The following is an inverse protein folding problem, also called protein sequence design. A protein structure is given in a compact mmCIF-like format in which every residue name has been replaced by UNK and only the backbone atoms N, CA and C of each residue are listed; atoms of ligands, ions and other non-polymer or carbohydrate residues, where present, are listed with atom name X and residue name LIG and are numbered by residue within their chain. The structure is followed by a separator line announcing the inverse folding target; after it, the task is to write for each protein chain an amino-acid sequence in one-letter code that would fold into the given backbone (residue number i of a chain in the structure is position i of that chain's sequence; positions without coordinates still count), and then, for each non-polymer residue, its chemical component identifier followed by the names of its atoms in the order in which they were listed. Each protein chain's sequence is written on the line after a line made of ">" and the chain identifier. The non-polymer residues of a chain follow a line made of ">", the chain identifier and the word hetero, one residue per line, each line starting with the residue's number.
data_IF_618526508654
#
_entry.id   IF_618526508654
#
_cell.length_a   1.000
_cell.length_b   1.000
_cell.length_c   1.000
_cell.angle_alpha   90.00
_cell.angle_beta   90.00
_cell.angle_gamma   90.00
#
_symmetry.space_group_name_H-M   'P 1'
#
loop_
_entity.id
_entity.type
_entity.pdbx_description
1 polymer ?
#
# COMPACT_ATOMS: atom_id res chain seq x y z
N UNK A 1 31.94 -4.11 -20.73
CA UNK A 1 31.92 -4.02 -19.84
C UNK A 1 30.49 -3.92 -19.18
N UNK A 2 29.87 -2.71 -19.42
CA UNK A 2 28.76 -2.67 -19.14
C UNK A 2 27.52 -3.73 -19.79
N UNK A 3 27.41 -4.04 -20.88
CA UNK A 3 26.77 -4.96 -21.71
C UNK A 3 27.14 -6.35 -20.49
N UNK A 4 28.03 -6.80 -20.01
CA UNK A 4 28.01 -7.93 -19.37
C UNK A 4 27.51 -7.84 -17.91
N UNK A 5 27.70 -6.91 -17.41
CA UNK A 5 27.15 -6.47 -16.17
C UNK A 5 25.49 -6.79 -15.92
N UNK A 6 25.12 -6.06 -16.38
CA UNK A 6 23.64 -5.90 -17.16
C UNK A 6 22.83 -7.18 -17.40
N UNK A 7 24.09 -7.84 -18.11
CA UNK A 7 23.70 -9.41 -18.61
C UNK A 7 23.42 -10.21 -17.09
N UNK A 8 24.38 -10.38 -16.24
CA UNK A 8 24.32 -11.12 -14.96
C UNK A 8 23.31 -10.50 -13.96
N UNK A 9 23.27 -9.08 -14.24
CA UNK A 9 22.01 -8.63 -13.16
C UNK A 9 20.56 -8.93 -13.77
N UNK A 10 20.54 -8.94 -15.24
CA UNK A 10 19.25 -9.23 -15.26
C UNK A 10 19.07 -11.29 -15.15
N UNK A 11 19.53 -12.16 -15.47
CA UNK A 11 19.84 -13.30 -14.59
C UNK A 11 19.32 -13.90 -13.26
N UNK A 12 20.19 -13.05 -12.47
CA UNK A 12 20.30 -13.48 -11.21
C UNK A 12 19.13 -12.58 -10.54
N UNK A 13 18.78 -11.61 -10.95
CA UNK A 13 17.58 -11.52 -9.94
C UNK A 13 16.26 -12.34 -10.38
N UNK A 14 16.16 -12.84 -11.00
CA UNK A 14 14.91 -13.80 -11.17
C UNK A 14 15.22 -15.36 -9.74
N UNK A 15 16.38 -15.38 -9.75
CA UNK A 15 17.64 -16.49 -8.85
C UNK A 15 16.97 -15.97 -7.91
N UNK A 16 17.29 -14.43 -7.23
CA UNK A 16 17.27 -14.29 -6.17
C UNK A 16 15.57 -14.14 -5.51
N UNK A 17 15.27 -13.91 -6.45
CA UNK A 17 13.45 -13.81 -6.02
C UNK A 17 13.13 -15.05 -5.57
N UNK A 18 13.17 -16.50 -5.95
CA UNK A 18 12.96 -17.71 -6.34
C UNK A 18 13.65 -17.81 -4.84
N UNK A 19 14.95 -17.72 -4.69
CA UNK A 19 15.76 -18.39 -3.29
C UNK A 19 15.04 -17.15 -1.89
N UNK A 20 14.38 -16.18 -2.29
CA UNK A 20 13.98 -15.48 -1.19
C UNK A 20 12.23 -16.21 -0.72
N UNK A 21 11.95 -16.46 -2.00
CA UNK A 21 10.23 -16.86 -1.60
C UNK A 21 10.94 -18.32 -1.04
N UNK A 22 11.53 -19.12 -1.72
CA UNK A 22 11.70 -20.67 -0.97
C UNK A 22 11.52 -20.56 0.18
N UNK A 23 12.91 -19.92 0.56
CA UNK A 23 13.05 -19.50 1.95
C UNK A 23 11.70 -18.89 3.08
N UNK A 24 10.99 -17.98 2.73
CA UNK A 24 10.43 -17.55 3.21
C UNK A 24 8.72 -18.64 3.38
N UNK A 25 8.60 -19.34 2.36
CA UNK A 25 7.98 -20.28 2.08
C UNK A 25 8.49 -21.41 3.30
N UNK A 26 9.68 -21.75 3.39
CA UNK A 26 9.92 -22.94 4.44
C UNK A 26 10.02 -22.52 5.67
N UNK A 27 9.86 -20.86 6.37
CA UNK A 27 9.72 -20.13 7.12
C UNK A 27 8.29 -20.02 7.50
N UNK A 28 7.33 -19.76 6.87
CA UNK A 28 6.20 -19.88 7.01
C UNK A 28 5.48 -21.13 7.14
N UNK A 29 5.92 -22.87 6.51
CA UNK A 29 5.65 -23.45 7.34
C UNK A 29 6.05 -24.35 8.02
N UNK A 30 7.41 -24.23 9.34
CA UNK A 30 7.63 -23.78 9.78
C UNK A 30 7.06 -23.42 11.20
N UNK A 31 6.10 -23.17 10.74
CA UNK A 31 5.33 -21.83 11.93
C UNK A 31 3.89 -22.11 11.96
N UNK A 32 3.58 -23.39 11.00
CA UNK A 32 2.23 -24.06 10.63
C UNK A 32 1.01 -22.55 9.99
N UNK A 33 2.15 -21.96 9.31
CA UNK A 33 1.01 -21.21 8.69
C UNK A 33 1.03 -21.41 7.57
N UNK A 34 0.05 -21.29 6.29
CA UNK A 34 -0.60 -21.13 5.36
C UNK A 34 -0.69 -20.20 3.87
N UNK A 35 -0.21 -18.57 5.30
CA UNK A 35 -0.10 -17.62 4.36
C UNK A 35 1.33 -16.76 4.55
N UNK A 36 2.24 -16.60 3.34
CA UNK A 36 3.65 -16.29 3.77
C UNK A 36 3.07 -15.04 4.04
N UNK A 37 3.60 -14.51 5.20
CA UNK A 37 3.14 -12.79 5.43
C UNK A 37 4.47 -12.18 5.65
N UNK A 38 4.54 -10.47 5.73
CA UNK A 38 5.75 -9.96 5.44
C UNK A 38 6.38 -10.35 6.47
N UNK A 39 6.15 -11.03 7.94
CA UNK A 39 7.65 -11.49 8.93
C UNK A 39 8.35 -12.83 8.28
N UNK A 40 7.59 -13.37 7.52
CA UNK A 40 8.43 -14.36 7.22
C UNK A 40 9.08 -14.35 5.73
N UNK A 41 9.03 -12.95 5.44
CA UNK A 41 10.37 -12.66 4.33
C UNK A 41 11.50 -11.51 4.80
N UNK A 42 10.89 -11.29 6.16
CA UNK A 42 12.04 -10.48 6.72
C UNK A 42 13.23 -11.16 7.75
N UNK A 43 12.57 -12.42 8.50
CA UNK A 43 13.12 -13.86 8.48
C UNK A 43 13.86 -14.20 7.75
N UNK A 44 13.51 -15.00 6.78
CA UNK A 44 14.18 -15.14 5.41
C UNK A 44 14.93 -14.48 4.94
N UNK A 45 15.28 -13.23 4.74
CA UNK A 45 16.72 -12.13 5.03
C UNK A 45 17.16 -12.22 5.90
N UNK A 46 17.17 -12.91 7.21
CA UNK A 46 17.98 -12.70 8.32
C UNK A 46 18.88 -14.21 8.26
N UNK A 47 18.04 -15.04 7.69
CA UNK A 47 18.59 -16.67 7.57
C UNK A 47 19.52 -16.82 6.30
N UNK A 48 18.88 -15.85 5.23
CA UNK A 48 20.07 -15.73 3.93
C UNK A 48 21.21 -15.40 4.28
N UNK A 49 21.77 -14.25 5.42
CA UNK A 49 22.66 -13.33 5.61
C UNK A 49 22.68 -12.31 5.22
N UNK A 50 21.40 -11.47 4.45
CA UNK A 50 20.84 -10.46 3.65
C UNK A 50 20.35 -9.62 5.19
N UNK A 51 20.85 -9.76 6.47
CA UNK A 51 20.55 -8.83 7.57
C UNK A 51 20.59 -7.15 7.22
N UNK A 52 21.75 -6.35 6.63
CA UNK A 52 21.78 -5.29 6.80
C UNK A 52 20.60 -4.80 5.39
N UNK A 53 20.00 -5.47 4.32
CA UNK A 53 18.68 -5.33 3.97
C UNK A 53 17.32 -4.85 5.11
N UNK A 54 17.38 -5.59 5.78
CA UNK A 54 16.27 -5.72 6.80
C UNK A 54 15.23 -4.17 7.20
N UNK A 55 16.14 -3.43 7.68
CA UNK A 55 15.92 -1.90 8.22
C UNK A 55 15.15 -1.24 7.01
N UNK A 56 16.05 -1.38 5.57
CA UNK A 56 15.39 -1.04 4.31
C UNK A 56 13.69 -1.72 3.97
N UNK A 57 14.15 -2.60 3.98
CA UNK A 57 12.82 -3.34 4.01
C UNK A 57 11.57 -3.19 5.02
N UNK A 58 12.23 -3.11 6.13
CA UNK A 58 10.68 -2.80 7.07
C UNK A 58 10.31 -1.34 6.94
N UNK A 59 11.60 -0.19 6.32
CA UNK A 59 11.13 1.02 6.61
C UNK A 59 9.92 1.26 5.66
N UNK A 60 10.38 0.56 3.87
CA UNK A 60 9.60 0.28 2.69
C UNK A 60 7.87 -0.24 3.20
N UNK A 61 8.44 -1.40 4.13
CA UNK A 61 6.89 -2.38 4.55
C UNK A 61 5.81 -0.88 5.89
N UNK A 62 6.38 -0.58 6.07
CA UNK A 62 6.06 0.59 7.09
C UNK A 62 5.30 1.13 6.36
N UNK A 63 6.04 2.31 5.59
CA UNK A 63 5.24 3.24 4.28
C UNK A 63 4.08 2.55 3.68
N UNK A 64 4.24 1.49 2.93
CA UNK A 64 3.01 0.87 2.54
C UNK A 64 1.72 0.60 3.24
N UNK A 65 2.31 0.15 4.74
CA UNK A 65 1.06 0.31 5.37
C UNK A 65 0.37 1.57 5.38
N UNK A 66 1.16 2.30 6.08
CA UNK A 66 0.58 3.66 6.38
C UNK A 66 -0.42 4.24 4.91
N UNK A 67 0.49 4.15 3.48
CA UNK A 67 -0.80 4.55 2.05
C UNK A 67 -1.97 3.84 2.13
N UNK A 68 -1.65 2.42 2.73
CA UNK A 68 -2.77 1.11 2.53
C UNK A 68 -3.93 2.13 3.60
N UNK A 69 -3.41 2.06 4.78
CA UNK A 69 -4.69 2.58 6.02
C UNK A 69 -4.88 3.98 5.50
N UNK A 70 -4.45 4.81 4.95
CA UNK A 70 -5.09 6.05 4.57
C UNK A 70 -5.65 6.19 3.30
N UNK A 71 -5.78 5.29 2.63
CA UNK A 71 -6.91 5.05 1.38
C UNK A 71 -7.90 4.30 1.71
N UNK A 72 -7.64 3.45 2.85
CA UNK A 72 -9.03 2.71 3.78
C UNK A 72 -9.63 3.87 4.69
N UNK A 73 -9.32 4.74 5.38
CA UNK A 73 -9.35 5.88 5.93
C UNK A 73 -9.92 6.94 5.09
N UNK A 74 -9.41 7.33 3.45
CA UNK A 74 -10.14 7.96 2.37
C UNK A 74 -11.35 7.15 2.13
N UNK A 75 -11.74 6.55 2.05
CA UNK A 75 -13.46 5.73 1.85
C UNK A 75 -14.05 5.48 3.39
N UNK A 76 -13.37 5.85 4.21
CA UNK A 76 -14.15 5.78 5.50
C UNK A 76 -14.08 7.48 6.12
N UNK A 77 -13.70 8.57 5.67
CA UNK A 77 -13.82 9.90 5.74
C UNK A 77 -14.80 10.36 4.94
N UNK A 78 -15.72 9.32 4.90
CA UNK A 78 -17.27 10.12 4.29
C UNK A 78 -18.16 9.84 5.63
N UNK A 79 -17.62 9.73 6.49
CA UNK A 79 -18.48 9.15 7.39
C UNK A 79 -18.35 10.02 8.91
N UNK A 80 -17.13 11.11 8.44
CA UNK A 80 -17.01 11.98 9.63
C UNK A 80 -17.56 13.81 9.33
N UNK A 81 -18.56 13.87 8.55
CA UNK A 81 -18.93 14.72 8.69
C UNK A 81 -20.52 14.54 9.60
N UNK A 82 -20.23 14.90 10.69
CA UNK A 82 -21.64 14.75 11.89
C UNK A 82 -23.06 16.05 11.03
N UNK A 83 -23.21 15.43 9.77
CA UNK A 83 -24.57 16.35 9.15
C UNK A 83 -25.40 15.07 9.31
N UNK A 84 -26.89 15.98 10.11
CA UNK A 84 -28.00 14.68 9.63
C UNK A 84 -28.18 15.16 7.77
N UNK A 85 -28.54 13.78 7.94
CA UNK A 85 -29.61 13.69 5.99
C UNK A 85 -29.78 14.91 5.95
N UNK A 86 -31.03 15.69 6.79
CA UNK A 86 -32.00 16.63 6.78
C UNK A 86 -30.78 18.14 6.29
N UNK A 87 -29.94 18.05 7.13
CA UNK A 87 -29.15 19.20 6.98
C UNK A 87 -28.11 18.96 6.02
N UNK A 88 -28.10 18.02 5.61
CA UNK A 88 -26.74 17.84 3.92
C UNK A 88 -27.80 18.29 2.80
N UNK A 89 -29.07 18.03 2.77
CA UNK A 89 -29.71 18.02 2.00
C UNK A 89 -30.28 19.91 2.18
N UNK A 90 -30.58 19.72 2.94
CA UNK A 90 -30.53 21.75 2.94
C UNK A 90 -29.33 22.50 2.26
N UNK A 91 -28.06 21.96 2.78
CA UNK A 91 -26.84 22.64 2.30
C UNK A 91 -26.85 22.62 0.70
N UNK A 92 -27.18 21.33 -0.15
CA UNK A 92 -26.84 20.71 -0.99
C UNK A 92 -28.17 21.63 -1.95
N UNK A 93 -29.40 21.53 -1.42
CA UNK A 93 -30.70 22.61 -2.34
C UNK A 93 -29.76 23.99 -2.53
N UNK A 94 -29.37 24.45 -0.98
CA UNK A 94 -28.91 25.89 -1.47
C UNK A 94 -27.36 26.24 -2.03
N UNK A 95 -26.98 25.41 -2.29
CA UNK A 95 -25.73 25.36 -3.51
C UNK A 95 -26.24 25.37 -4.93
N UNK A 96 -27.20 24.61 -5.04
CA UNK A 96 -28.06 24.50 -6.12
C UNK A 96 -28.45 26.03 -6.37
N UNK A 97 -29.47 26.21 -5.14
CA UNK A 97 -30.02 27.04 -5.66
C UNK A 97 -29.35 28.55 -5.67
N UNK A 98 -28.28 29.18 -5.43
CA UNK A 98 -26.95 29.77 -5.50
C UNK A 98 -26.84 29.81 -7.01
N UNK A 99 -26.33 28.42 -7.29
CA UNK A 99 -25.74 28.99 -8.69
C UNK A 99 -27.09 28.66 -9.40
N UNK A 100 -27.58 28.39 -9.73
CA UNK A 100 -29.03 29.01 -10.25
C UNK A 100 -29.23 30.01 -10.96
N UNK A 101 -29.74 30.82 -8.94
CA UNK A 101 -29.30 32.41 -8.99
C UNK A 101 -28.01 33.51 -9.64
N UNK A 102 -27.08 32.74 -9.50
CA UNK A 102 -25.78 33.23 -10.68
C UNK A 102 -26.16 32.82 -11.65
N UNK A 103 -26.65 31.76 -12.72
CA UNK A 103 -26.83 31.34 -13.86
C UNK A 103 -28.62 32.35 -14.26
N UNK A 104 -29.10 32.77 -13.89
CA UNK A 104 -30.49 33.41 -14.00
C UNK A 104 -29.87 35.06 -13.79
N UNK A 105 -28.86 35.54 -13.35
CA UNK A 105 -28.11 36.75 -13.20
C UNK A 105 -27.55 36.95 -14.49
N UNK A 106 -27.40 36.61 -15.52
CA UNK A 106 -26.12 36.48 -16.45
C UNK A 106 -27.12 36.26 -18.00
N UNK A 107 -28.18 36.21 -17.68
CA UNK A 107 -29.33 36.55 -18.70
C UNK A 107 -30.40 37.48 -18.54
#
# INVERSE_FOLDING_TARGET
>A
MLRTTLFLLYHIRPEFINLVSSESNEVCSREDKRTIAPEHVLKALEVLGFGDYIEDVYAAYEQHKVETTDTVKGGKCTNGAEMTEEEALAEQQRMFAEARARMNGFL
#
